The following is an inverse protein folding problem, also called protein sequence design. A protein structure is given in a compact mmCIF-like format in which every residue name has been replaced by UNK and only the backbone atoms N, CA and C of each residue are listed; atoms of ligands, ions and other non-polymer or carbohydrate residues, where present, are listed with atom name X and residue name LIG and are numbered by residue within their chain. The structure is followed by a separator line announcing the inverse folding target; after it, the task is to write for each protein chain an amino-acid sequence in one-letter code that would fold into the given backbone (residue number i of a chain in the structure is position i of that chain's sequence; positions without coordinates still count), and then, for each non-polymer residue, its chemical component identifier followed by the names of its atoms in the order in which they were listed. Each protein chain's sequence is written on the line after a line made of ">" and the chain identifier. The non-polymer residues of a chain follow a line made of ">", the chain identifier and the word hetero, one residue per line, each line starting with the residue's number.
data_IF_441063115282
#
_entry.id   IF_441063115282
#
_cell.length_a   1.000
_cell.length_b   1.000
_cell.length_c   1.000
_cell.angle_alpha   90.00
_cell.angle_beta   90.00
_cell.angle_gamma   90.00
#
_symmetry.space_group_name_H-M   'P 1'
#
loop_
_entity.id
_entity.type
_entity.pdbx_description
1 polymer ?
#
# COMPACT_ATOMS: atom_id res chain seq x y z
N UNK A 1 -10.03 -16.70 79.75
CA UNK A 1 -8.96 -16.96 79.11
C UNK A 1 -9.52 -16.50 77.29
N UNK A 2 -9.49 -15.63 76.99
CA UNK A 2 -10.20 -14.90 75.67
C UNK A 2 -9.08 -15.27 74.29
N UNK A 3 -8.65 -16.59 73.95
CA UNK A 3 -7.71 -16.47 72.74
C UNK A 3 -8.29 -17.59 71.84
N UNK A 4 -9.58 -17.59 71.40
CA UNK A 4 -9.80 -18.64 70.06
C UNK A 4 -10.90 -18.39 69.13
N UNK A 5 -10.97 -17.07 68.88
CA UNK A 5 -11.83 -16.58 67.89
C UNK A 5 -11.43 -15.55 66.87
N UNK A 6 -9.99 -15.46 67.09
CA UNK A 6 -8.72 -14.64 65.84
C UNK A 6 -8.57 -15.50 64.74
N UNK A 7 -8.51 -16.83 64.64
CA UNK A 7 -8.17 -17.65 63.48
C UNK A 7 -9.35 -17.89 62.51
N UNK A 8 -10.16 -17.51 62.71
CA UNK A 8 -11.43 -18.06 61.73
C UNK A 8 -11.83 -16.92 60.48
N UNK A 9 -11.69 -15.62 61.22
CA UNK A 9 -11.89 -14.03 60.09
C UNK A 9 -11.05 -14.06 59.02
N UNK A 10 -9.48 -14.74 59.02
CA UNK A 10 -8.32 -14.01 58.17
C UNK A 10 -8.34 -15.44 57.08
N UNK A 11 -9.10 -16.43 56.98
CA UNK A 11 -9.32 -17.70 56.20
C UNK A 11 -10.38 -17.58 55.17
N UNK A 12 -11.49 -16.15 54.87
CA UNK A 12 -12.33 -16.26 54.62
C UNK A 12 -12.44 -15.35 53.94
N UNK A 13 -11.29 -13.91 53.73
CA UNK A 13 -10.88 -13.35 52.91
C UNK A 13 -10.29 -13.60 51.92
N UNK A 14 -9.31 -15.10 51.24
CA UNK A 14 -8.28 -15.20 50.44
C UNK A 14 -8.84 -16.17 49.94
N UNK A 15 -9.78 -16.48 49.38
CA UNK A 15 -10.68 -17.04 47.95
C UNK A 15 -11.75 -16.43 47.38
N UNK A 16 -11.90 -15.73 47.09
CA UNK A 16 -12.42 -14.59 45.84
C UNK A 16 -11.34 -14.04 44.68
N UNK A 17 -10.76 -15.14 44.20
CA UNK A 17 -9.90 -14.44 43.41
C UNK A 17 -11.05 -15.15 42.43
N UNK A 18 -11.97 -13.98 41.47
CA UNK A 18 -12.72 -14.08 40.15
C UNK A 18 -11.32 -15.03 39.51
N UNK A 19 -12.41 -16.55 39.13
CA UNK A 19 -11.36 -16.42 37.47
C UNK A 19 -12.48 -15.70 37.06
N UNK A 20 -12.01 -15.13 35.64
CA UNK A 20 -12.57 -14.41 34.72
C UNK A 20 -12.17 -16.25 34.37
N UNK A 21 -12.99 -16.74 33.60
CA UNK A 21 -13.07 -17.73 32.84
C UNK A 21 -12.99 -16.59 31.58
N UNK A 22 -11.97 -16.79 30.84
CA UNK A 22 -11.77 -15.91 29.33
C UNK A 22 -12.28 -17.31 29.03
N UNK A 23 -13.77 -17.74 28.73
CA UNK A 23 -14.36 -18.43 27.42
C UNK A 23 -13.67 -17.60 26.05
N UNK A 24 -12.36 -18.05 26.38
CA UNK A 24 -12.36 -18.34 24.74
C UNK A 24 -13.41 -18.65 23.39
N UNK A 25 -14.00 -17.48 23.16
CA UNK A 25 -15.12 -17.02 22.19
C UNK A 25 -14.62 -18.40 20.81
N UNK A 26 -15.03 -19.45 21.23
CA UNK A 26 -15.24 -20.70 19.86
C UNK A 26 -15.84 -20.24 18.95
N UNK A 27 -16.73 -19.00 18.80
CA UNK A 27 -17.13 -18.69 17.56
C UNK A 27 -16.01 -17.80 16.83
N UNK A 28 -14.87 -18.56 16.63
CA UNK A 28 -13.87 -18.51 15.35
C UNK A 28 -15.06 -19.28 14.39
N UNK A 29 -16.32 -18.46 14.02
CA UNK A 29 -16.34 -18.49 12.62
C UNK A 29 -15.08 -18.68 11.78
N UNK A 30 -14.48 -19.92 11.10
CA UNK A 30 -13.22 -19.85 10.55
C UNK A 30 -14.03 -19.24 9.05
N UNK A 31 -14.85 -17.99 8.68
CA UNK A 31 -14.23 -17.21 7.96
C UNK A 31 -13.06 -16.70 7.70
N UNK A 32 -12.14 -17.95 6.84
CA UNK A 32 -10.96 -17.80 6.15
C UNK A 32 -11.52 -16.25 5.58
N UNK A 33 -10.84 -15.05 6.17
CA UNK A 33 -10.52 -13.98 5.56
C UNK A 33 -9.13 -13.88 4.94
N UNK A 34 -9.16 -14.28 3.37
CA UNK A 34 -8.69 -14.71 3.26
C UNK A 34 -7.71 -13.47 2.16
N UNK A 35 -7.06 -12.36 2.05
CA UNK A 35 -6.63 -11.20 1.03
C UNK A 35 -6.01 -12.48 0.18
N UNK A 36 -6.93 -11.17 -1.30
CA UNK A 36 -6.64 -11.92 -2.62
C UNK A 36 -5.46 -10.73 -3.10
N UNK A 37 -3.95 -11.78 -2.89
CA UNK A 37 -3.34 -11.11 -3.73
C UNK A 37 -2.72 -10.97 -5.24
N UNK A 38 -2.46 -9.63 -6.01
CA UNK A 38 -2.13 -9.92 -7.53
C UNK A 38 -1.05 -8.99 -7.52
N UNK A 39 0.04 -9.74 -8.32
CA UNK A 39 1.24 -9.16 -8.45
C UNK A 39 1.48 -8.82 -9.96
N UNK A 40 1.54 -8.06 -10.50
CA UNK A 40 2.19 -7.29 -12.29
C UNK A 40 3.66 -7.00 -12.02
N UNK A 41 4.06 -7.64 -12.59
CA UNK A 41 5.69 -7.22 -13.69
C UNK A 41 5.65 -6.63 -14.29
N UNK A 42 7.38 -6.56 -15.27
CA UNK A 42 7.20 -6.12 -16.67
C UNK A 42 6.91 -4.67 -17.10
N UNK A 43 7.69 -3.87 -16.08
CA UNK A 43 6.96 -2.54 -15.60
C UNK A 43 7.56 -2.14 -16.86
N UNK A 44 8.25 -2.10 -17.36
CA UNK A 44 9.04 -1.20 -18.18
C UNK A 44 8.42 -1.47 -19.76
N UNK A 45 7.29 -0.44 -20.50
CA UNK A 45 7.01 -0.84 -21.54
C UNK A 45 7.11 0.60 -22.29
N UNK A 46 7.78 1.33 -21.78
CA UNK A 46 8.42 2.47 -22.63
C UNK A 46 8.21 3.96 -21.42
N UNK A 47 9.17 4.86 -22.27
CA UNK A 47 9.51 5.75 -21.14
C UNK A 47 8.92 6.85 -22.01
N UNK A 48 8.43 7.59 -21.32
CA UNK A 48 7.09 9.37 -21.37
C UNK A 48 8.01 10.08 -20.71
N UNK A 49 7.72 11.31 -21.74
CA UNK A 49 8.24 12.97 -21.14
C UNK A 49 6.63 13.34 -20.08
N UNK A 50 7.01 13.80 -19.35
CA UNK A 50 6.77 14.50 -18.54
C UNK A 50 6.62 15.47 -18.06
N UNK A 51 5.93 16.44 -18.11
CA UNK A 51 5.53 18.13 -17.45
C UNK A 51 5.00 18.20 -15.72
N UNK A 52 4.82 19.48 -15.65
CA UNK A 52 3.78 19.61 -14.83
C UNK A 52 2.61 18.86 -14.12
N UNK A 53 2.05 18.56 -14.90
CA UNK A 53 0.89 17.77 -14.96
C UNK A 53 1.22 16.39 -14.87
N UNK A 54 -0.14 15.49 -13.90
CA UNK A 54 0.29 13.80 -14.02
C UNK A 54 -0.22 13.62 -15.43
N UNK A 55 0.98 12.86 -15.90
CA UNK A 55 0.68 12.18 -17.06
C UNK A 55 1.09 10.32 -16.59
N UNK A 56 0.24 9.37 -17.20
CA UNK A 56 -0.10 8.12 -16.98
C UNK A 56 1.50 7.20 -17.40
N UNK A 57 2.37 6.47 -16.97
CA UNK A 57 3.57 5.85 -17.40
C UNK A 57 3.05 4.32 -17.76
N UNK A 58 4.02 4.14 -19.15
CA UNK A 58 3.90 2.86 -19.98
C UNK A 58 4.07 1.91 -19.09
N UNK A 59 3.14 1.37 -18.13
CA UNK A 59 3.69 -0.15 -17.46
C UNK A 59 2.97 -1.20 -17.47
N UNK A 60 1.94 -1.29 -18.67
CA UNK A 60 1.10 -2.24 -19.03
C UNK A 60 -0.28 -2.11 -18.34
N UNK A 61 -1.02 -2.82 -18.73
CA UNK A 61 -2.43 -3.02 -18.01
C UNK A 61 -2.38 -4.07 -16.79
N UNK A 62 -2.95 -3.40 -15.82
CA UNK A 62 -2.52 -4.01 -14.50
C UNK A 62 -3.92 -4.30 -14.04
N UNK A 63 -4.55 -5.37 -13.83
CA UNK A 63 -6.07 -5.71 -14.08
C UNK A 63 -6.38 -6.24 -12.45
N UNK A 64 -6.97 -6.47 -11.48
CA UNK A 64 -7.83 -6.98 -10.40
C UNK A 64 -9.29 -6.82 -10.58
N UNK A 65 -9.46 -7.82 -9.48
CA UNK A 65 -10.69 -7.61 -9.07
C UNK A 65 -11.34 -7.67 -7.55
N UNK A 66 -12.26 -7.21 -7.46
CA UNK A 66 -12.69 -6.61 -5.88
C UNK A 66 -13.80 -6.69 -5.68
N UNK A 67 -13.64 -7.97 -4.45
CA UNK A 67 -15.42 -8.44 -4.27
C UNK A 67 -16.53 -7.44 -3.94
N UNK A 68 -15.77 -6.83 -2.98
CA UNK A 68 -17.16 -6.22 -1.79
C UNK A 68 -16.44 -4.77 -1.73
N UNK A 69 -17.49 -3.91 -1.78
CA UNK A 69 -17.00 -1.95 -1.63
C UNK A 69 -17.02 -2.01 -0.24
N UNK A 70 -17.16 -2.52 0.41
CA UNK A 70 -16.73 -2.48 2.23
C UNK A 70 -15.02 -2.14 2.35
N UNK A 71 -14.51 -3.22 1.51
CA UNK A 71 -13.29 -3.17 1.86
C UNK A 71 -12.44 -2.20 1.38
N UNK A 72 -10.68 -1.98 2.10
CA UNK A 72 -10.02 -1.06 1.19
C UNK A 72 -8.81 -1.92 0.08
N UNK A 73 -8.20 -1.56 -0.23
CA UNK A 73 -7.00 -1.60 -1.42
C UNK A 73 -6.05 -1.32 -1.25
N UNK A 74 -5.10 -2.46 -0.60
CA UNK A 74 -3.56 -2.21 -0.74
C UNK A 74 -3.02 -2.15 -2.04
N UNK A 75 -1.82 -0.90 -1.91
CA UNK A 75 -1.23 -0.92 -3.43
C UNK A 75 0.32 -0.72 -2.31
N UNK A 76 1.04 -2.21 -3.11
CA UNK A 76 2.66 -1.73 -3.05
C UNK A 76 3.51 -1.66 -4.24
N UNK A 77 3.94 -0.52 -4.36
CA UNK A 77 5.07 -0.49 -5.79
C UNK A 77 6.33 -0.66 -4.65
N UNK A 78 7.22 -2.15 -5.66
CA UNK A 78 8.76 -1.74 -5.29
C UNK A 78 9.56 -1.67 -6.32
N UNK A 79 9.87 -1.19 -7.17
CA UNK A 79 10.58 -0.73 -8.45
C UNK A 79 11.66 0.21 -8.43
N UNK A 80 12.59 -0.13 -9.30
CA UNK A 80 13.00 1.49 -10.13
C UNK A 80 13.31 1.91 -11.06
N UNK A 81 12.87 3.05 -10.68
CA UNK A 81 12.05 4.72 -11.72
C UNK A 81 13.06 5.13 -11.96
N UNK A 82 13.06 5.10 -13.46
CA UNK A 82 14.05 5.85 -14.29
C UNK A 82 14.00 7.12 -14.53
N UNK A 83 15.13 8.39 -15.09
CA UNK A 83 14.86 9.69 -15.72
C UNK A 83 16.18 9.63 -16.80
N UNK A 84 16.03 9.96 -17.85
CA UNK A 84 17.05 10.25 -19.03
C UNK A 84 17.19 11.57 -18.71
N UNK A 85 16.46 12.67 -18.45
CA UNK A 85 17.11 13.92 -18.25
C UNK A 85 16.00 14.94 -17.27
N UNK A 86 16.24 15.85 -16.55
CA UNK A 86 15.56 16.20 -15.68
C UNK A 86 15.77 17.92 -15.75
N UNK A 87 15.07 18.47 -15.61
CA UNK A 87 14.90 19.95 -15.99
C UNK A 87 13.95 20.84 -15.10
N UNK A 88 13.69 19.69 -13.93
CA UNK A 88 13.10 19.92 -12.96
C UNK A 88 13.59 19.90 -11.63
N UNK A 89 12.94 20.25 -10.14
CA UNK A 89 13.30 19.87 -9.05
C UNK A 89 13.44 18.30 -8.62
N UNK A 90 12.91 17.47 -9.64
CA UNK A 90 12.22 16.47 -9.22
C UNK A 90 11.19 15.59 -9.60
N UNK A 91 11.06 14.72 -10.01
CA UNK A 91 9.96 13.73 -10.23
C UNK A 91 8.60 12.89 -9.05
N UNK A 92 7.67 13.48 -9.29
CA UNK A 92 7.07 12.62 -8.36
C UNK A 92 5.64 11.40 -9.19
N UNK A 93 5.47 10.63 -8.33
CA UNK A 93 5.16 9.33 -8.96
C UNK A 93 4.36 9.38 -7.90
N UNK A 94 3.07 8.45 -8.45
CA UNK A 94 1.96 8.01 -7.45
C UNK A 94 1.33 6.99 -8.87
N UNK A 95 0.12 6.13 -7.19
CA UNK A 95 -0.40 5.16 -7.50
C UNK A 95 -1.67 5.71 -8.08
N UNK A 96 -2.82 5.19 -9.31
CA UNK A 96 -3.79 5.30 -8.94
C UNK A 96 -4.46 3.89 -8.97
N UNK A 97 -6.04 3.96 -8.90
CA UNK A 97 -6.81 2.89 -9.40
C UNK A 97 -7.76 3.82 -10.24
N UNK A 98 -7.52 2.92 -11.56
CA UNK A 98 -8.90 3.54 -12.24
C UNK A 98 -8.32 4.71 -13.28
N UNK A 99 -7.35 4.97 -12.87
CA UNK A 99 -6.50 6.24 -13.70
C UNK A 99 -6.82 8.10 -13.11
N UNK A 100 -8.12 7.87 -11.81
CA UNK A 100 -8.58 8.59 -11.07
C UNK A 100 -7.37 8.77 -10.05
N UNK A 101 -7.51 10.43 -10.12
CA UNK A 101 -6.57 11.15 -9.35
C UNK A 101 -7.29 10.72 -7.83
N UNK A 102 -6.90 10.30 -6.67
CA UNK A 102 -7.03 10.41 -5.49
C UNK A 102 -6.19 11.15 -4.99
N UNK A 103 -6.81 12.25 -4.31
CA UNK A 103 -6.15 13.43 -3.85
C UNK A 103 -5.83 13.12 -2.04
N UNK A 104 -5.73 12.08 -2.03
CA UNK A 104 -4.92 11.55 -0.78
C UNK A 104 -3.52 11.77 -1.19
N UNK A 105 -2.35 12.46 -0.26
CA UNK A 105 -1.31 12.78 -0.46
C UNK A 105 -0.20 11.31 0.21
N UNK A 106 -0.57 10.48 0.62
CA UNK A 106 -0.41 9.06 0.84
C UNK A 106 0.09 8.01 0.07
N UNK A 107 -0.12 8.63 -1.31
CA UNK A 107 0.24 7.46 -2.10
C UNK A 107 1.27 7.92 -3.24
N UNK A 108 2.43 8.70 -2.74
CA UNK A 108 3.28 9.38 -3.68
C UNK A 108 4.56 8.56 -2.93
N UNK A 109 5.47 8.42 -3.96
CA UNK A 109 7.42 8.48 -4.13
C UNK A 109 7.81 9.70 -5.23
N UNK A 110 8.72 9.67 -4.62
CA UNK A 110 9.71 10.86 -5.54
C UNK A 110 11.13 10.51 -6.03
N UNK A 111 11.73 11.02 -7.13
CA UNK A 111 13.35 11.20 -7.38
C UNK A 111 13.28 12.42 -7.46
N UNK A 112 14.38 13.00 -6.16
CA UNK A 112 14.74 13.99 -6.05
C UNK A 112 16.25 14.14 -7.01
N UNK A 113 16.04 15.46 -7.40
CA UNK A 113 17.25 16.07 -8.51
C UNK A 113 18.32 16.06 -7.22
N UNK A 114 19.22 15.54 -7.35
CA UNK A 114 20.59 15.10 -6.46
C UNK A 114 21.59 16.46 -7.46
N UNK A 115 22.31 17.06 -6.22
CA UNK A 115 23.00 18.76 -6.59
C UNK A 115 24.25 18.85 -7.73
N UNK A 116 23.79 17.91 -8.59
CA UNK A 116 24.83 17.98 -10.01
C UNK A 116 24.29 17.59 -10.87
N UNK A 117 23.32 17.87 -12.18
CA UNK A 117 23.30 17.52 -13.28
C UNK A 117 22.46 15.80 -13.60
N UNK A 118 21.32 16.23 -12.78
CA UNK A 118 20.87 14.64 -12.79
C UNK A 118 20.10 14.13 -14.04
N UNK A 119 20.71 13.98 -14.83
CA UNK A 119 20.86 13.07 -16.18
C UNK A 119 20.99 11.58 -15.85
N UNK A 120 20.21 10.72 -16.61
CA UNK A 120 20.15 9.30 -16.42
C UNK A 120 20.26 8.76 -14.80
N UNK A 121 19.38 9.15 -13.90
CA UNK A 121 18.73 8.89 -12.69
C UNK A 121 18.15 7.55 -12.73
N UNK A 122 18.64 6.73 -11.71
CA UNK A 122 18.02 5.43 -11.40
C UNK A 122 17.90 5.72 -10.15
N UNK A 123 16.60 5.14 -9.22
CA UNK A 123 16.10 5.22 -7.84
C UNK A 123 15.59 3.96 -7.79
N UNK A 124 15.77 3.59 -6.34
CA UNK A 124 14.39 2.19 -6.02
C UNK A 124 13.71 3.53 -5.26
N UNK A 125 11.91 2.87 -5.78
CA UNK A 125 11.53 3.77 -4.80
C UNK A 125 10.57 2.45 -4.38
N UNK A 126 9.76 2.46 -3.12
CA UNK A 126 8.47 2.07 -2.19
C UNK A 126 7.26 3.02 -2.28
N UNK A 127 6.68 2.95 -2.71
CA UNK A 127 5.14 3.81 -2.90
C UNK A 127 4.19 2.15 -1.81
N UNK A 128 3.66 2.86 -0.98
CA UNK A 128 2.39 2.22 -0.61
C UNK A 128 1.13 3.24 -0.34
N UNK A 129 0.18 2.82 -0.58
CA UNK A 129 -1.38 3.26 -1.07
C UNK A 129 -2.57 2.44 -0.78
N UNK A 130 -3.37 3.52 0.39
CA UNK A 130 -4.15 2.46 0.62
C UNK A 130 -5.83 3.01 -0.10
N UNK A 131 -6.94 2.50 -0.46
CA UNK A 131 -8.05 3.18 -1.52
C UNK A 131 -8.85 2.78 -0.72
N UNK A 132 -10.01 3.61 -0.42
CA UNK A 132 -11.50 3.26 0.27
C UNK A 132 -12.17 3.71 -0.79
N UNK A 133 -13.93 3.01 -0.41
CA UNK A 133 -14.93 3.14 -0.79
C UNK A 133 -14.61 2.96 -2.38
N UNK A 134 -13.56 1.81 -2.94
CA UNK A 134 -13.83 1.73 -4.35
C UNK A 134 -14.81 0.50 -4.51
N UNK A 135 -16.14 0.52 -5.79
CA UNK A 135 -17.15 -0.20 -5.73
C UNK A 135 -16.68 -1.85 -6.09
N UNK A 136 -16.94 -3.11 -5.56
CA UNK A 136 -16.49 -4.22 -6.13
C UNK A 136 -16.57 -4.28 -7.70
N UNK A 137 -16.08 -4.86 -8.58
CA UNK A 137 -15.88 -4.84 -9.78
C UNK A 137 -14.43 -5.04 -10.42
N UNK A 138 -14.05 -5.12 -11.48
CA UNK A 138 -12.76 -4.89 -12.19
C UNK A 138 -12.42 -4.39 -11.71
N UNK A 139 -11.11 -3.73 -12.24
CA UNK A 139 -10.14 -2.44 -11.68
C UNK A 139 -9.07 -2.73 -12.30
N UNK A 140 -8.33 -1.26 -12.81
CA UNK A 140 -6.91 -1.29 -13.15
C UNK A 140 -6.17 -0.48 -12.05
N UNK A 141 -4.88 -0.93 -11.88
CA UNK A 141 -3.81 -0.25 -11.02
C UNK A 141 -3.01 0.56 -11.99
N UNK A 142 -2.34 1.78 -11.95
CA UNK A 142 -1.74 2.67 -12.88
C UNK A 142 -0.58 3.34 -11.92
N UNK A 143 0.89 3.83 -12.65
CA UNK A 143 1.38 4.34 -11.95
C UNK A 143 1.80 5.44 -12.80
N UNK A 144 1.97 7.05 -12.79
CA UNK A 144 1.50 8.16 -12.92
C UNK A 144 2.68 8.79 -12.48
N UNK A 145 3.32 9.73 -13.40
CA UNK A 145 4.61 10.89 -12.91
C UNK A 145 3.90 12.46 -13.08
N UNK A 146 4.75 13.29 -12.31
CA UNK A 146 4.70 14.56 -12.66
C UNK A 146 6.26 15.10 -12.45
N UNK A 147 6.85 16.03 -13.30
CA UNK A 147 7.70 16.85 -12.85
C UNK A 147 7.49 17.88 -11.81
N UNK A 148 8.41 18.12 -10.82
CA UNK A 148 8.00 19.30 -10.13
C UNK A 148 7.40 20.34 -10.90
N UNK A 149 6.75 21.51 -10.22
CA UNK A 149 5.94 22.89 -11.04
C UNK A 149 7.34 23.24 -11.78
N UNK A 150 6.55 24.11 -13.08
CA UNK A 150 7.51 24.56 -13.39
C UNK A 150 8.68 23.91 -14.43
N UNK A 151 8.79 22.61 -14.11
CA UNK A 151 9.37 21.48 -14.83
C UNK A 151 9.26 20.96 -15.66
N UNK A 152 10.44 20.04 -16.41
CA UNK A 152 10.32 18.71 -17.48
C UNK A 152 10.90 17.98 -16.84
N UNK A 153 10.24 16.45 -17.16
CA UNK A 153 11.47 15.57 -17.34
C UNK A 153 11.39 14.45 -18.53
N UNK A 154 12.80 13.99 -19.13
CA UNK A 154 12.08 12.90 -20.47
C UNK A 154 13.11 11.76 -19.89
N UNK A 155 12.22 10.86 -20.83
CA UNK A 155 12.52 9.62 -20.67
C UNK A 155 12.23 9.23 -19.01
N UNK A 156 10.83 9.18 -18.71
CA UNK A 156 10.89 8.66 -17.43
C UNK A 156 9.82 7.23 -17.36
N UNK A 157 10.30 6.32 -17.22
CA UNK A 157 9.93 4.90 -17.18
C UNK A 157 9.88 4.54 -15.23
N UNK A 158 9.30 2.79 -15.37
CA UNK A 158 9.73 1.93 -14.54
C UNK A 158 9.87 1.00 -14.73
N UNK A 159 10.97 0.89 -13.99
CA UNK A 159 11.92 -0.70 -13.99
C UNK A 159 13.27 -0.82 -14.92
N UNK A 160 13.72 0.63 -15.32
CA UNK A 160 14.41 0.76 -17.15
C UNK A 160 15.51 -0.81 -17.19
N UNK A 161 15.23 -1.75 -16.35
CA UNK A 161 16.81 -3.05 -16.25
C UNK A 161 16.27 -3.59 -16.03
N UNK A 162 14.85 -4.41 -15.96
CA UNK A 162 13.95 -5.58 -15.51
C UNK A 162 14.12 -6.34 -14.72
N UNK A 163 14.83 -5.30 -13.40
CA UNK A 163 15.14 -5.90 -12.17
C UNK A 163 14.06 -6.17 -11.54
N UNK A 164 12.94 -7.30 -12.23
CA UNK A 164 11.80 -7.46 -11.28
C UNK A 164 11.33 -6.99 -10.04
N UNK A 165 10.99 -5.41 -10.45
CA UNK A 165 10.18 -4.63 -9.69
C UNK A 165 8.74 -5.25 -9.81
N UNK A 166 7.90 -4.93 -8.98
CA UNK A 166 6.37 -5.20 -8.56
C UNK A 166 5.51 -4.10 -8.44
N UNK A 167 4.32 -4.40 -8.82
CA UNK A 167 3.35 -3.96 -8.07
C UNK A 167 2.45 -4.91 -7.57
N UNK A 168 2.21 -5.33 -6.48
CA UNK A 168 1.79 -5.56 -5.08
C UNK A 168 0.23 -5.12 -4.65
N UNK A 169 -1.01 -5.84 -5.37
CA UNK A 169 -2.33 -4.93 -5.04
C UNK A 169 -3.14 -6.20 -4.04
N UNK A 170 -3.42 -6.06 -3.00
CA UNK A 170 -4.11 -6.67 -1.56
C UNK A 170 -5.68 -6.35 -1.50
N UNK A 171 -6.16 -7.46 -1.99
CA UNK A 171 -7.41 -6.92 -2.24
C UNK A 171 -8.27 -7.99 -0.47
N UNK A 172 -8.92 -7.31 0.54
CA UNK A 172 -9.82 -8.36 1.26
C UNK A 172 -10.94 -9.11 1.05
N UNK A 173 -10.86 -10.10 1.08
CA UNK A 173 -11.76 -11.21 0.70
C UNK A 173 -12.11 -11.82 1.86
N UNK A 174 -13.56 -11.98 1.95
CA UNK A 174 -14.07 -13.10 2.79
C UNK A 174 -14.66 -14.63 1.91
N UNK A 175 -13.76 -15.35 1.87
CA UNK A 175 -14.45 -16.72 1.26
C UNK A 175 -15.79 -17.52 1.85
N UNK A 176 -16.32 -17.16 2.73
CA UNK A 176 -17.40 -17.41 2.79
C UNK A 176 -19.20 -16.90 2.64
N UNK A 177 -19.46 -17.51 1.41
CA UNK A 177 -20.83 -17.59 0.80
C UNK A 177 -20.69 -19.36 1.22
#
# INVERSE_FOLDING_TARGET
>A
MERFKLFSVILTAMLVMSSQVFTQDTDVQSGDFQDAYFQFGNLNEGAVNVGSSWTKLNTGTHSFTKNRNDTAIEVHVNSRFGVGSLNANGVLFQVRIDDVHTPDYENQGSILRGSILANNITEFLSIFAVFQNIPAGSHTVSIWARAAPSGSAHDVLVDPGDWRGKIIVKVPDDLTR
#
